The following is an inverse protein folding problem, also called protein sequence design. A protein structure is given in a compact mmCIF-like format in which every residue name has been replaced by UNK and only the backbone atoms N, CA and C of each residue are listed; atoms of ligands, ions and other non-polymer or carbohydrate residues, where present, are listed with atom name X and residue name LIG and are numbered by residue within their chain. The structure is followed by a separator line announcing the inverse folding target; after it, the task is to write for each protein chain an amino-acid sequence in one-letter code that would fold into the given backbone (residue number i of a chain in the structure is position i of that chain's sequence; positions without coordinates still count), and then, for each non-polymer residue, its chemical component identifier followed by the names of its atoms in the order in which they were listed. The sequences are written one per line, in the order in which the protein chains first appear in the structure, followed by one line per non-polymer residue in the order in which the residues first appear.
data_IF_787214496504
#
_entry.id   IF_787214496504
#
_cell.length_a   1.000
_cell.length_b   1.000
_cell.length_c   1.000
_cell.angle_alpha   90.00
_cell.angle_beta   90.00
_cell.angle_gamma   90.00
#
_symmetry.space_group_name_H-M   'P 1'
#
loop_
_entity.id
_entity.type
_entity.pdbx_description
1 polymer ?
#
# COMPACT_ATOMS: atom_id res chain seq x y z
N UNK A 1 6.72 -1.13 -42.43
CA UNK A 1 5.68 -1.56 -41.51
C UNK A 1 5.86 -0.48 -40.27
N UNK A 2 5.58 0.21 -39.80
CA UNK A 2 5.52 0.99 -38.38
C UNK A 2 5.02 -0.01 -37.62
N UNK A 3 4.74 -0.35 -36.30
CA UNK A 3 4.10 -1.00 -35.77
C UNK A 3 3.34 0.30 -35.07
N UNK A 4 1.86 0.00 -35.65
CA UNK A 4 0.75 0.69 -34.65
C UNK A 4 1.17 0.64 -33.52
N UNK A 5 0.99 1.43 -32.18
CA UNK A 5 1.29 1.45 -31.22
C UNK A 5 -0.40 1.65 -31.17
N UNK A 6 -1.00 0.81 -30.59
CA UNK A 6 -2.07 0.40 -29.79
C UNK A 6 -1.96 1.05 -28.05
N UNK A 7 -1.96 2.13 -27.95
CA UNK A 7 -1.82 3.35 -26.90
C UNK A 7 -2.81 3.75 -26.84
N UNK A 8 -4.30 3.60 -26.49
CA UNK A 8 -5.73 3.91 -26.82
C UNK A 8 -6.98 2.88 -25.75
N UNK A 9 -7.50 3.23 -24.85
CA UNK A 9 -8.55 2.54 -23.85
C UNK A 9 -8.33 1.76 -22.93
N UNK A 10 -7.16 2.13 -22.06
CA UNK A 10 -6.95 1.77 -20.68
C UNK A 10 -6.64 2.89 -19.87
N UNK A 11 -6.53 4.15 -20.15
CA UNK A 11 -6.12 5.55 -19.14
C UNK A 11 -7.22 6.17 -18.64
N UNK A 12 -8.77 5.83 -18.82
CA UNK A 12 -9.66 6.39 -18.17
C UNK A 12 -9.83 6.30 -17.33
N UNK A 13 -8.96 5.67 -16.44
CA UNK A 13 -9.45 5.20 -15.20
C UNK A 13 -8.01 4.74 -14.54
N UNK A 14 -6.77 4.80 -14.83
CA UNK A 14 -5.59 3.97 -14.78
C UNK A 14 -5.35 5.31 -13.38
N UNK A 15 -5.27 5.18 -12.18
CA UNK A 15 -4.68 5.67 -11.04
C UNK A 15 -3.30 6.43 -10.91
N UNK A 16 -3.15 7.58 -10.83
CA UNK A 16 -1.38 7.61 -11.47
C UNK A 16 -0.54 6.96 -10.14
N UNK A 17 0.52 6.62 -10.78
CA UNK A 17 1.72 5.96 -9.71
C UNK A 17 1.90 6.08 -8.43
N UNK A 18 1.55 8.03 -8.34
CA UNK A 18 1.55 8.51 -7.39
C UNK A 18 0.17 8.41 -6.36
N UNK A 19 -1.16 8.43 -7.00
CA UNK A 19 -2.71 8.10 -6.32
C UNK A 19 -2.85 6.59 -5.92
N UNK A 20 -2.04 6.07 -6.30
CA UNK A 20 -1.78 4.40 -6.25
C UNK A 20 -1.24 3.94 -5.09
N UNK A 21 -0.04 4.67 -4.65
CA UNK A 21 0.96 4.42 -3.46
C UNK A 21 0.30 5.11 -3.17
N UNK A 22 -0.71 6.51 -2.54
CA UNK A 22 -0.70 7.31 -1.85
C UNK A 22 -2.24 5.98 -1.07
N UNK A 23 -2.85 5.37 -2.09
CA UNK A 23 -4.20 4.50 -1.62
C UNK A 23 -3.82 3.44 -1.20
N UNK A 24 -2.48 2.77 -1.27
CA UNK A 24 -1.72 1.81 -0.78
C UNK A 24 -1.23 1.92 0.83
N UNK A 25 -0.60 3.32 1.23
CA UNK A 25 -0.17 4.03 2.33
C UNK A 25 -1.73 3.60 3.01
N UNK A 26 -2.67 4.50 2.88
CA UNK A 26 -3.94 4.63 3.39
C UNK A 26 -4.15 3.08 4.03
N UNK A 27 -4.61 2.07 2.97
CA UNK A 27 -4.25 0.72 3.11
C UNK A 27 -4.11 0.27 4.20
N UNK A 28 -2.52 0.16 4.43
CA UNK A 28 -1.81 0.06 5.25
C UNK A 28 -1.99 0.63 6.84
N UNK A 29 -2.54 2.18 6.96
CA UNK A 29 -2.65 2.10 7.95
C UNK A 29 -3.97 1.71 8.47
N UNK A 30 -4.80 1.41 7.55
CA UNK A 30 -5.95 1.04 8.18
C UNK A 30 -5.84 -0.76 8.57
N UNK A 31 -4.85 -1.07 8.36
CA UNK A 31 -4.31 -2.84 8.02
C UNK A 31 -4.24 -2.62 10.14
N UNK A 32 -3.14 -1.42 10.10
CA UNK A 32 -2.50 -2.03 11.23
C UNK A 32 -3.18 -1.00 12.48
N UNK A 33 -4.37 -0.21 12.01
CA UNK A 33 -5.03 -0.19 13.05
C UNK A 33 -6.07 -0.90 13.58
N UNK A 34 -6.45 -2.04 12.18
CA UNK A 34 -7.51 -2.87 12.79
C UNK A 34 -6.76 -3.91 13.50
N UNK A 35 -5.17 -4.60 13.20
CA UNK A 35 -4.76 -5.14 14.04
C UNK A 35 -4.32 -4.74 15.44
N UNK A 36 -4.33 -3.59 15.45
CA UNK A 36 -4.19 -3.46 17.09
C UNK A 36 -5.57 -3.31 18.05
N UNK A 37 -6.38 -3.09 16.83
CA UNK A 37 -7.70 -3.15 17.55
C UNK A 37 -8.69 -4.40 17.77
N UNK A 38 -8.12 -5.43 17.13
CA UNK A 38 -8.35 -6.80 17.30
C UNK A 38 -7.31 -7.42 18.26
N UNK A 39 -6.50 -6.78 18.18
CA UNK A 39 -5.59 -6.96 19.64
C UNK A 39 -6.06 -6.61 20.66
N UNK A 40 -6.34 -5.71 21.26
CA UNK A 40 -7.16 -4.89 22.29
C UNK A 40 -8.42 -5.62 22.49
N UNK A 41 -9.10 -6.22 21.35
CA UNK A 41 -10.57 -6.87 21.81
C UNK A 41 -10.28 -8.19 22.28
N UNK A 42 -9.67 -9.08 21.33
CA UNK A 42 -8.93 -10.46 21.30
C UNK A 42 -8.10 -10.77 22.54
N UNK A 43 -7.61 -9.91 23.45
CA UNK A 43 -6.75 -10.09 24.52
C UNK A 43 -5.33 -10.66 24.05
N UNK A 44 -4.99 -10.43 22.89
CA UNK A 44 -3.43 -10.70 21.86
C UNK A 44 -2.44 -10.37 22.70
N UNK A 45 -1.48 -10.75 23.39
CA UNK A 45 0.08 -10.57 23.82
C UNK A 45 0.71 -9.25 22.48
N UNK A 46 1.26 -8.48 23.35
CA UNK A 46 1.95 -7.23 22.66
C UNK A 46 2.85 -7.59 21.68
N UNK A 47 3.05 -9.49 21.97
CA UNK A 47 4.60 -9.75 20.90
C UNK A 47 3.79 -10.32 19.65
N UNK A 48 2.40 -10.96 19.67
CA UNK A 48 2.14 -11.27 18.81
C UNK A 48 1.49 -10.71 17.46
N UNK A 49 0.63 -9.57 18.33
CA UNK A 49 0.28 -8.33 17.59
C UNK A 49 1.69 -7.31 17.07
N UNK A 50 2.93 -7.36 17.42
CA UNK A 50 3.39 -6.89 16.65
C UNK A 50 4.37 -7.76 15.71
N UNK A 51 4.16 -8.97 15.88
CA UNK A 51 4.61 -10.24 14.69
C UNK A 51 3.54 -9.61 13.71
N UNK A 52 1.78 -9.68 13.48
CA UNK A 52 1.40 -9.30 12.84
C UNK A 52 0.90 -8.25 12.22
N UNK A 53 1.54 -7.40 12.41
CA UNK A 53 2.35 -5.46 12.34
C UNK A 53 3.18 -5.78 11.32
N UNK A 54 4.44 -6.84 11.40
CA UNK A 54 5.36 -6.76 10.82
C UNK A 54 5.25 -6.76 9.18
N UNK A 55 4.32 -7.30 8.33
CA UNK A 55 3.99 -7.47 7.56
C UNK A 55 3.87 -6.17 6.67
N UNK A 56 2.82 -5.28 7.00
CA UNK A 56 2.09 -4.00 6.71
C UNK A 56 3.40 -3.04 7.48
N UNK A 57 3.97 -3.16 8.04
CA UNK A 57 5.36 -1.93 8.45
C UNK A 57 6.25 -2.42 7.43
N UNK A 58 7.08 -3.31 6.63
CA UNK A 58 7.65 -3.74 5.85
C UNK A 58 7.13 -2.66 4.73
N UNK A 59 5.86 -3.48 4.13
CA UNK A 59 5.24 -2.56 3.37
C UNK A 59 4.80 -1.53 2.87
N UNK A 60 4.93 -0.83 3.99
CA UNK A 60 5.22 0.80 4.12
C UNK A 60 6.51 1.45 3.94
N UNK A 61 7.57 0.95 4.07
CA UNK A 61 8.89 0.69 4.17
C UNK A 61 9.53 1.25 3.09
N UNK A 62 8.65 0.10 1.97
CA UNK A 62 8.94 -0.44 0.50
C UNK A 62 8.51 0.99 0.02
N UNK A 63 6.82 1.29 0.29
CA UNK A 63 5.80 1.88 -0.55
C UNK A 63 6.67 3.35 -0.03
N UNK A 64 7.00 3.83 1.14
CA UNK A 64 8.20 5.19 1.32
C UNK A 64 9.13 5.48 0.42
N UNK A 65 10.00 4.14 0.27
CA UNK A 65 10.88 4.11 -1.16
C UNK A 65 11.00 4.50 -2.43
N UNK A 66 9.60 3.64 -2.65
CA UNK A 66 9.11 3.72 -4.02
C UNK A 66 8.10 5.25 -4.56
N UNK A 67 7.70 5.97 -3.39
CA UNK A 67 7.16 7.46 -3.43
C UNK A 67 8.06 8.33 -3.68
N UNK A 68 9.57 7.80 -3.02
CA UNK A 68 10.61 9.02 -3.49
C UNK A 68 11.28 9.07 -4.98
N UNK A 69 10.92 8.01 -5.24
CA UNK A 69 11.68 7.86 -6.67
C UNK A 69 10.88 7.91 -7.60
N UNK A 70 9.45 8.16 -7.58
CA UNK A 70 8.61 8.92 -8.69
C UNK A 70 8.61 10.27 -9.19
N UNK A 71 8.49 10.87 -10.41
CA UNK A 71 8.60 11.63 -10.53
C UNK A 71 7.42 12.41 -10.94
N UNK A 72 7.47 14.34 -10.37
CA UNK A 72 6.56 14.71 -9.77
C UNK A 72 5.66 15.47 -11.02
#
# INVERSE_FOLDING_TARGET
MKPTSTRTAQEENALTPREGTFLMMVAQLVVLTTIVLAATLGGLSWQWTLLLAVPPVIGGALLSRVFGKLPR
#
